data_IF_256220957803
#
_entry.id   IF_256220957803
#
_cell.length_a   1.000
_cell.length_b   1.000
_cell.length_c   1.000
_cell.angle_alpha   90.00
_cell.angle_beta   90.00
_cell.angle_gamma   90.00
#
_symmetry.space_group_name_H-M   'P 1'
#
loop_
_entity.id
_entity.type
_entity.pdbx_description
1 polymer ?
#
# COMPACT_ATOMS: atom_id res chain seq x y z
N UNK A 1 -4.45 33.58 -24.60
CA UNK A 1 -5.12 33.14 -25.72
C UNK A 1 -6.96 33.22 -25.81
N UNK A 2 -6.91 33.54 -26.72
CA UNK A 2 -8.67 34.25 -26.99
C UNK A 2 -9.27 32.83 -27.04
N UNK A 3 -9.98 32.47 -26.13
CA UNK A 3 -11.62 31.56 -26.03
C UNK A 3 -12.38 32.44 -26.52
N UNK A 4 -12.91 32.47 -27.97
CA UNK A 4 -14.16 32.96 -28.54
C UNK A 4 -14.55 31.64 -29.90
N UNK A 5 -15.73 31.57 -29.52
CA UNK A 5 -16.65 30.70 -30.42
C UNK A 5 -17.35 30.94 -31.64
N UNK A 6 -16.81 31.47 -32.68
CA UNK A 6 -17.07 31.77 -34.11
C UNK A 6 -18.70 30.69 -34.59
N UNK A 7 -20.25 31.24 -34.88
CA UNK A 7 -21.27 30.63 -34.82
C UNK A 7 -21.62 30.75 -36.28
N UNK A 8 -22.22 30.61 -37.18
CA UNK A 8 -22.82 30.85 -38.17
C UNK A 8 -24.01 30.51 -38.32
N UNK A 9 -25.43 31.08 -37.99
CA UNK A 9 -26.34 31.35 -37.66
C UNK A 9 -27.51 31.95 -38.15
N UNK A 10 -28.86 31.82 -37.87
CA UNK A 10 -29.93 32.73 -37.97
C UNK A 10 -29.81 33.61 -36.52
N UNK A 11 -30.15 34.50 -36.66
CA UNK A 11 -30.62 35.70 -35.79
C UNK A 11 -32.04 35.25 -34.59
N UNK A 12 -32.51 34.35 -34.58
CA UNK A 12 -33.16 33.61 -33.72
C UNK A 12 -33.02 32.73 -33.29
N UNK A 13 -32.09 32.27 -33.69
CA UNK A 13 -31.39 30.88 -33.45
C UNK A 13 -29.76 30.92 -32.31
N UNK A 14 -29.84 32.40 -32.83
CA UNK A 14 -28.57 32.79 -31.87
C UNK A 14 -28.76 33.51 -30.65
N UNK A 15 -29.73 34.13 -31.01
CA UNK A 15 -30.27 34.12 -29.20
C UNK A 15 -30.38 33.44 -28.75
N UNK A 16 -31.47 31.87 -29.00
CA UNK A 16 -31.60 31.07 -28.32
C UNK A 16 -30.39 30.57 -27.54
N UNK A 17 -29.06 30.13 -28.12
CA UNK A 17 -28.01 29.89 -28.15
C UNK A 17 -27.35 30.46 -27.15
N UNK A 18 -27.23 31.80 -27.27
CA UNK A 18 -26.92 32.81 -26.09
C UNK A 18 -27.68 32.57 -24.77
N UNK A 19 -29.01 32.23 -24.89
CA UNK A 19 -29.92 32.53 -23.67
C UNK A 19 -28.89 30.68 -23.05
N UNK A 20 -28.56 29.90 -23.73
CA UNK A 20 -28.44 28.31 -23.26
C UNK A 20 -26.47 28.86 -22.61
N UNK A 21 -26.10 29.62 -23.15
CA UNK A 21 -24.72 29.82 -22.68
C UNK A 21 -24.46 30.22 -21.64
N UNK A 22 -25.74 31.46 -21.13
CA UNK A 22 -26.04 31.57 -19.73
C UNK A 22 -26.07 30.96 -18.60
N UNK A 23 -26.50 29.89 -19.31
CA UNK A 23 -26.91 28.76 -17.84
C UNK A 23 -25.59 27.84 -18.23
N UNK A 24 -24.70 27.44 -19.24
CA UNK A 24 -23.80 26.57 -19.07
C UNK A 24 -22.48 27.40 -18.67
N UNK A 25 -21.97 28.38 -19.11
CA UNK A 25 -21.00 29.43 -18.89
C UNK A 25 -21.09 29.84 -16.90
N UNK A 26 -20.61 29.00 -16.23
CA UNK A 26 -20.43 29.62 -14.72
C UNK A 26 -19.33 29.56 -14.27
N UNK A 27 -18.99 30.43 -13.38
CA UNK A 27 -17.71 30.30 -12.74
C UNK A 27 -17.03 28.96 -12.00
N UNK A 28 -15.68 27.86 -11.97
CA UNK A 28 -15.38 26.65 -11.81
C UNK A 28 -15.98 27.22 -9.90
N UNK A 29 -16.07 26.36 -9.06
CA UNK A 29 -16.13 26.09 -8.24
C UNK A 29 -15.08 25.50 -7.63
N UNK A 30 -14.33 26.09 -6.38
CA UNK A 30 -13.24 25.73 -5.87
C UNK A 30 -13.64 24.43 -4.69
N UNK A 31 -12.75 23.70 -5.03
CA UNK A 31 -12.94 22.12 -3.80
C UNK A 31 -11.66 21.68 -3.14
N UNK A 32 -11.57 21.57 -2.08
CA UNK A 32 -10.79 20.97 -0.85
C UNK A 32 -11.57 19.19 -1.05
N UNK A 33 -10.39 18.39 -1.62
CA UNK A 33 -10.42 16.80 -1.20
C UNK A 33 -9.61 16.62 -0.67
N UNK A 34 -10.38 15.84 0.77
CA UNK A 34 -9.55 14.96 1.68
C UNK A 34 -9.46 13.53 1.78
N UNK A 35 -8.61 12.59 1.71
CA UNK A 35 -8.96 11.56 1.66
C UNK A 35 -8.22 11.01 2.86
N UNK A 36 -8.85 10.29 3.47
CA UNK A 36 -8.36 9.38 4.74
C UNK A 36 -8.02 7.83 4.29
N UNK A 37 -6.80 7.21 4.73
CA UNK A 37 -6.18 5.49 4.51
C UNK A 37 -6.11 5.43 5.96
N UNK A 38 -6.97 4.61 6.38
CA UNK A 38 -6.96 4.18 7.88
C UNK A 38 -6.37 2.66 7.68
N UNK A 39 -5.41 1.93 8.42
CA UNK A 39 -4.71 1.08 7.55
C UNK A 39 -4.59 0.20 9.60
N UNK A 40 -5.12 -0.88 9.79
CA UNK A 40 -5.33 -1.59 11.01
C UNK A 40 -4.91 -3.14 11.06
N UNK A 41 -3.55 -3.27 11.91
CA UNK A 41 -3.41 -4.68 11.80
C UNK A 41 -2.73 -5.80 13.14
N UNK A 42 -3.61 -6.75 13.01
CA UNK A 42 -3.06 -7.50 14.61
C UNK A 42 -1.96 -8.49 14.10
N UNK A 43 -1.36 -8.94 13.78
CA UNK A 43 -0.40 -10.04 13.96
C UNK A 43 0.22 -10.87 15.35
N UNK A 44 -0.31 -12.32 15.19
CA UNK A 44 0.54 -13.04 16.28
C UNK A 44 1.13 -14.14 15.72
N UNK A 45 2.20 -14.40 16.25
CA UNK A 45 3.09 -15.20 15.95
C UNK A 45 3.21 -16.76 16.95
N UNK A 46 4.07 -17.36 17.05
CA UNK A 46 4.21 -18.46 17.69
C UNK A 46 5.35 -19.41 17.18
N UNK A 47 7.07 -19.76 17.67
CA UNK A 47 7.68 -19.89 16.89
C UNK A 47 8.59 -21.12 18.37
N UNK A 48 8.14 -22.44 17.78
CA UNK A 48 8.91 -23.56 18.71
C UNK A 48 10.43 -23.66 18.16
N UNK A 49 11.75 -24.17 18.61
CA UNK A 49 12.70 -24.54 18.35
C UNK A 49 13.40 -25.35 18.81
N UNK A 50 13.92 -26.60 18.34
CA UNK A 50 15.51 -26.97 19.20
C UNK A 50 16.59 -27.15 18.28
N UNK A 51 17.29 -26.62 18.70
CA UNK A 51 19.33 -26.45 18.62
C UNK A 51 20.02 -27.23 19.02
N UNK A 52 20.81 -28.35 18.48
CA UNK A 52 22.08 -28.84 19.11
C UNK A 52 22.91 -28.24 18.89
N UNK A 53 24.39 -28.51 19.64
CA UNK A 53 25.64 -28.60 19.65
C UNK A 53 26.50 -29.76 20.36
N UNK A 54 27.13 -30.23 19.29
CA UNK A 54 28.43 -30.95 19.87
C UNK A 54 29.70 -30.81 19.20
N UNK A 55 31.13 -30.88 20.03
CA UNK A 55 32.39 -30.33 19.19
C UNK A 55 33.14 -31.82 19.97
N UNK A 56 33.91 -32.07 19.55
CA UNK A 56 34.78 -33.50 19.83
C UNK A 56 35.86 -33.06 19.34
N UNK A 57 37.14 -32.63 19.53
CA UNK A 57 38.75 -32.20 18.69
C UNK A 57 38.20 -31.22 17.71
N UNK A 58 38.40 -32.12 16.40
CA UNK A 58 38.34 -30.86 15.33
C UNK A 58 37.05 -31.53 14.68
N UNK A 59 36.06 -32.00 15.45
CA UNK A 59 34.66 -32.64 15.07
C UNK A 59 33.52 -31.23 15.23
N UNK A 60 32.74 -30.89 14.77
CA UNK A 60 31.88 -30.25 15.02
C UNK A 60 30.26 -30.38 14.51
N UNK A 61 29.65 -30.70 15.02
CA UNK A 61 27.98 -31.22 14.90
C UNK A 61 27.08 -30.04 15.37
N UNK A 62 26.36 -29.55 14.26
CA UNK A 62 25.05 -28.46 14.74
C UNK A 62 24.01 -29.01 13.79
N UNK A 63 23.10 -29.01 14.96
CA UNK A 63 21.79 -29.39 14.13
C UNK A 63 20.59 -28.27 15.11
N UNK A 64 19.24 -27.92 13.86
CA UNK A 64 18.43 -27.34 14.36
C UNK A 64 19.31 -25.96 13.82
N UNK A 65 18.52 -24.50 13.85
CA UNK A 65 18.81 -23.11 13.47
C UNK A 65 18.20 -22.34 14.41
N UNK A 66 19.06 -21.44 15.27
CA UNK A 66 18.47 -20.80 16.02
C UNK A 66 18.78 -19.26 15.70
N UNK A 67 17.86 -18.32 14.98
CA UNK A 67 18.19 -17.33 14.23
C UNK A 67 17.63 -15.78 14.92
N UNK A 68 17.00 -15.89 16.54
CA UNK A 68 16.84 -15.12 17.16
C UNK A 68 17.78 -15.27 18.98
N UNK A 69 17.76 -14.59 19.65
CA UNK A 69 17.64 -13.96 20.84
C UNK A 69 16.90 -14.12 21.77
N UNK A 70 15.99 -13.61 21.39
CA UNK A 70 14.51 -13.14 21.93
C UNK A 70 13.65 -14.75 22.13
N UNK A 71 12.80 -14.27 23.45
CA UNK A 71 11.95 -15.40 24.02
C UNK A 71 12.37 -16.30 24.70
N UNK A 72 11.37 -17.18 25.00
CA UNK A 72 11.95 -18.08 26.61
C UNK A 72 13.01 -19.18 26.07
N UNK A 73 14.10 -19.59 26.40
CA UNK A 73 15.07 -20.55 26.36
C UNK A 73 15.56 -21.63 27.25
N UNK A 74 15.89 -22.95 27.03
CA UNK A 74 15.89 -23.50 28.19
C UNK A 74 17.06 -24.25 27.52
N UNK A 75 18.08 -24.50 27.87
CA UNK A 75 19.50 -25.52 27.12
C UNK A 75 20.27 -26.12 28.69
N UNK A 76 20.58 -26.91 27.85
CA UNK A 76 21.19 -28.24 28.79
C UNK A 76 22.75 -29.00 27.85
N UNK A 77 23.35 -29.11 28.73
CA UNK A 77 25.01 -29.19 28.19
C UNK A 77 26.22 -28.82 28.77
N UNK A 78 27.11 -29.10 28.05
CA UNK A 78 28.52 -28.74 29.12
C UNK A 78 28.93 -27.90 27.97
N UNK A 79 30.64 -28.23 27.86
CA UNK A 79 30.98 -27.25 26.90
C UNK A 79 31.55 -27.82 25.65
N UNK A 80 31.22 -29.30 25.53
CA UNK A 80 31.60 -29.81 23.94
C UNK A 80 30.01 -30.64 23.66
N UNK A 81 28.92 -30.48 24.55
CA UNK A 81 27.72 -30.57 24.04
C UNK A 81 26.86 -30.25 24.47
N UNK A 82 25.44 -29.27 23.73
CA UNK A 82 24.56 -28.24 24.08
C UNK A 82 23.17 -28.64 23.49
N UNK A 83 22.42 -28.98 24.30
CA UNK A 83 20.91 -28.82 23.46
C UNK A 83 20.44 -27.97 23.67
N UNK A 84 19.69 -26.55 22.94
CA UNK A 84 18.62 -25.78 23.38
C UNK A 84 16.92 -25.79 22.71
N UNK A 85 16.31 -25.71 23.65
CA UNK A 85 14.60 -25.56 23.33
C UNK A 85 14.47 -24.09 23.30
N UNK A 86 13.72 -23.37 22.29
CA UNK A 86 13.54 -21.79 22.57
C UNK A 86 12.01 -21.53 21.72
N UNK A 87 11.16 -21.06 22.71
CA UNK A 87 9.52 -20.71 22.18
C UNK A 87 9.52 -19.36 22.40
N UNK A 88 9.19 -18.42 21.32
CA UNK A 88 9.00 -17.35 21.21
C UNK A 88 7.25 -16.92 20.76
N UNK A 89 6.67 -16.14 21.64
CA UNK A 89 4.88 -15.51 21.46
C UNK A 89 5.05 -14.10 21.06
N UNK A 90 4.55 -13.74 20.21
CA UNK A 90 4.48 -12.63 20.24
C UNK A 90 3.54 -11.57 19.51
N UNK A 91 2.70 -10.41 20.08
CA UNK A 91 1.55 -10.02 19.18
C UNK A 91 2.24 -8.46 18.79
N UNK A 92 1.44 -7.86 17.54
CA UNK A 92 2.26 -6.83 17.22
C UNK A 92 0.82 -6.34 16.45
N UNK A 93 0.82 -5.18 16.56
CA UNK A 93 -0.31 -4.17 16.24
C UNK A 93 0.02 -3.24 15.50
N UNK A 94 -0.67 -2.66 14.48
CA UNK A 94 -0.07 -1.82 13.68
C UNK A 94 -1.31 -0.51 13.37
N UNK A 95 -0.99 0.66 13.62
CA UNK A 95 -2.17 1.71 13.21
C UNK A 95 -1.52 2.75 12.10
N UNK A 96 -1.88 2.87 11.15
CA UNK A 96 -1.39 3.88 10.17
C UNK A 96 -2.72 4.48 9.52
N UNK A 97 -2.25 5.91 9.75
CA UNK A 97 -3.23 6.79 9.39
C UNK A 97 -3.02 7.80 8.78
N UNK A 98 -3.06 7.82 7.04
CA UNK A 98 -2.93 8.77 6.40
C UNK A 98 -3.81 9.93 5.69
N UNK A 99 -3.75 11.15 6.00
CA UNK A 99 -4.35 12.27 5.13
C UNK A 99 -3.83 12.78 4.32
N UNK A 100 -4.53 12.98 3.21
CA UNK A 100 -3.94 13.83 1.98
C UNK A 100 -5.18 14.61 1.87
N UNK A 101 -4.98 15.92 1.20
CA UNK A 101 -5.58 16.37 0.92
C UNK A 101 -4.95 17.89 -0.08
N UNK A 102 -6.00 17.97 -1.18
CA UNK A 102 -5.62 18.82 -2.51
C UNK A 102 -6.87 19.20 -3.27
N UNK A 103 -6.75 20.62 -3.62
CA UNK A 103 -7.14 21.66 -4.01
C UNK A 103 -7.43 21.33 -5.46
N UNK A 104 -8.55 21.45 -5.96
CA UNK A 104 -8.96 21.55 -7.58
C UNK A 104 -9.92 22.84 -7.98
N UNK A 105 -10.16 22.53 -9.33
CA UNK A 105 -11.42 23.12 -9.59
C UNK A 105 -12.49 22.03 -9.65
N UNK A 106 -13.81 22.28 -10.19
CA UNK A 106 -14.98 21.15 -10.36
C UNK A 106 -14.50 20.88 -11.91
N UNK A 107 -14.78 19.64 -12.18
CA UNK A 107 -14.98 19.16 -13.49
C UNK A 107 -13.05 19.16 -13.67
N UNK A 108 -11.79 19.40 -12.94
CA UNK A 108 -10.71 19.28 -13.11
C UNK A 108 -9.87 18.37 -12.29
N UNK A 109 -9.16 17.18 -12.94
CA UNK A 109 -8.35 16.69 -12.05
C UNK A 109 -7.81 17.02 -10.69
N UNK A 110 -7.85 16.28 -10.14
CA UNK A 110 -6.35 16.78 -8.60
C UNK A 110 -5.26 15.11 -8.54
N UNK A 111 -4.11 15.20 -8.42
CA UNK A 111 -3.31 14.31 -8.30
C UNK A 111 -2.16 14.67 -6.81
N UNK A 112 -2.20 14.26 -5.81
CA UNK A 112 -0.89 13.80 -4.88
C UNK A 112 -0.72 12.31 -4.84
N UNK A 113 0.66 12.12 -4.72
CA UNK A 113 1.66 11.01 -4.41
C UNK A 113 2.58 12.01 -3.18
N UNK A 114 3.15 10.89 -2.29
CA UNK A 114 4.29 10.98 -1.67
C UNK A 114 4.84 9.22 -1.37
N UNK A 115 5.88 9.15 -1.87
CA UNK A 115 6.52 7.83 -2.07
C UNK A 115 8.43 8.28 -1.85
N UNK A 116 9.36 6.97 -1.83
CA UNK A 116 10.56 6.82 -1.92
C UNK A 116 10.97 5.62 -3.39
N UNK A 117 11.55 6.46 -3.98
CA UNK A 117 12.08 5.08 -5.21
C UNK A 117 13.20 4.11 -4.50
N UNK A 118 12.90 2.82 -4.47
CA UNK A 118 14.05 2.27 -3.77
C UNK A 118 14.36 1.30 -4.83
N UNK A 119 16.27 0.74 -4.88
CA UNK A 119 16.30 0.07 -5.99
C UNK A 119 15.86 -1.61 -5.60
N UNK A 120 15.85 -2.21 -6.79
CA UNK A 120 15.49 -3.60 -6.65
C UNK A 120 16.45 -4.07 -7.34
N UNK A 121 17.36 -4.89 -7.09
CA UNK A 121 18.80 -5.98 -7.92
C UNK A 121 17.73 -6.94 -8.28
N UNK A 122 17.66 -7.44 -9.50
CA UNK A 122 17.65 -8.70 -9.87
C UNK A 122 18.52 -8.75 -10.24
N UNK A 123 18.87 -10.19 -10.38
CA UNK A 123 19.91 -11.57 -10.70
C UNK A 123 19.03 -12.56 -11.59
N UNK A 124 19.91 -12.59 -12.93
CA UNK A 124 19.35 -13.61 -13.98
C UNK A 124 20.25 -14.01 -14.09
N UNK A 125 20.50 -15.44 -13.99
CA UNK A 125 21.35 -16.53 -14.10
C UNK A 125 20.76 -17.61 -15.01
N UNK A 126 21.75 -17.34 -16.54
CA UNK A 126 21.47 -17.85 -17.45
C UNK A 126 22.93 -19.14 -17.56
N UNK A 127 22.38 -20.59 -17.73
CA UNK A 127 23.77 -21.67 -17.77
C UNK A 127 23.63 -21.88 -19.73
N UNK A 128 24.58 -21.36 -20.14
CA UNK A 128 24.89 -21.42 -21.53
C UNK A 128 26.08 -22.63 -21.33
N UNK A 129 25.97 -23.07 -22.88
CA UNK A 129 27.01 -24.10 -22.76
C UNK A 129 28.61 -24.14 -22.61
N UNK A 130 29.08 -23.18 -22.18
CA UNK A 130 30.19 -22.32 -21.98
C UNK A 130 30.55 -21.81 -20.50
N UNK A 131 29.79 -21.93 -19.61
CA UNK A 131 29.27 -21.52 -18.13
C UNK A 131 28.12 -20.97 -17.45
N UNK A 132 28.28 -20.11 -16.80
CA UNK A 132 27.25 -19.32 -15.83
C UNK A 132 27.15 -18.15 -15.98
N UNK A 133 26.39 -17.47 -17.24
CA UNK A 133 26.58 -15.92 -17.11
C UNK A 133 25.49 -15.47 -16.35
N UNK A 134 26.05 -14.37 -15.34
CA UNK A 134 24.93 -13.44 -13.71
C UNK A 134 24.69 -12.76 -14.54
N UNK A 135 23.58 -12.24 -15.39
CA UNK A 135 23.47 -10.61 -15.30
C UNK A 135 22.69 -10.08 -14.47
N UNK A 136 23.30 -8.93 -13.72
CA UNK A 136 22.80 -8.16 -12.68
C UNK A 136 22.14 -7.04 -13.32
N UNK A 137 20.47 -6.87 -13.06
CA UNK A 137 20.32 -5.24 -13.23
C UNK A 137 19.59 -4.69 -12.19
N UNK A 138 19.95 -3.56 -12.03
CA UNK A 138 19.15 -2.40 -10.77
C UNK A 138 17.84 -1.78 -11.11
N UNK A 139 17.21 -2.16 -11.22
CA UNK A 139 15.59 -1.77 -11.26
C UNK A 139 15.07 -0.42 -10.27
N UNK A 140 14.23 0.64 -10.20
CA UNK A 140 13.98 1.21 -9.31
C UNK A 140 12.27 1.28 -9.07
N UNK A 141 11.88 1.16 -7.86
CA UNK A 141 10.27 1.10 -7.74
C UNK A 141 9.86 1.81 -7.16
N UNK A 142 9.15 2.76 -7.05
CA UNK A 142 8.24 3.58 -6.41
C UNK A 142 7.34 3.03 -5.64
N UNK A 143 7.28 3.52 -4.46
CA UNK A 143 6.47 3.45 -3.19
C UNK A 143 6.19 4.62 -2.44
N UNK A 144 5.09 4.95 -2.56
CA UNK A 144 4.03 5.64 -2.25
C UNK A 144 2.74 5.27 -2.05
N UNK A 145 2.58 6.37 -1.38
CA UNK A 145 1.27 6.52 -0.73
C UNK A 145 0.21 7.86 -1.64
N UNK A 146 -0.99 7.48 -2.25
CA UNK A 146 -1.70 8.74 -3.10
C UNK A 146 -2.91 8.71 -3.51
N UNK A 147 -3.71 9.58 -3.92
CA UNK A 147 -4.59 9.60 -4.79
C UNK A 147 -4.09 10.39 -6.06
N UNK A 148 -5.54 10.24 -6.94
CA UNK A 148 -6.21 10.82 -8.23
C UNK A 148 -7.43 10.84 -8.06
N UNK A 149 -8.35 12.22 -7.96
CA UNK A 149 -9.56 12.51 -8.13
C UNK A 149 -10.35 13.00 -9.40
N UNK A 150 -11.03 12.87 -10.04
CA UNK A 150 -12.13 14.16 -11.00
C UNK A 150 -13.24 14.17 -10.25
N UNK A 151 -13.26 15.37 -9.45
CA UNK A 151 -14.83 15.39 -9.03
C UNK A 151 -16.13 16.26 -10.25
N UNK A 152 -17.31 16.03 -10.35
CA UNK A 152 -17.94 16.76 -11.23
C UNK A 152 -19.26 16.79 -10.07
N UNK A 153 -19.91 18.83 -10.01
CA UNK A 153 -20.56 19.10 -9.10
C UNK A 153 -22.04 19.22 -10.32
N UNK A 154 -22.98 18.90 -9.47
CA UNK A 154 -24.38 19.10 -9.90
C UNK A 154 -25.10 19.62 -8.57
N UNK A 155 -25.02 21.01 -8.64
CA UNK A 155 -25.75 21.60 -6.92
C UNK A 155 -24.94 21.35 -6.45
N UNK A 156 -25.21 20.75 -5.18
CA UNK A 156 -24.62 19.92 -3.86
C UNK A 156 -24.34 18.31 -3.78
N UNK A 157 -24.70 17.80 -4.77
CA UNK A 157 -24.00 16.62 -5.23
C UNK A 157 -22.68 16.91 -5.76
N UNK A 158 -22.32 15.81 -5.64
CA UNK A 158 -20.72 15.72 -6.21
C UNK A 158 -20.57 14.21 -6.82
N UNK A 159 -20.49 13.94 -7.97
CA UNK A 159 -20.07 13.02 -8.44
C UNK A 159 -17.80 12.75 -8.53
N UNK A 160 -17.64 11.79 -8.27
CA UNK A 160 -15.94 11.43 -7.70
C UNK A 160 -15.70 10.22 -8.39
N UNK A 161 -15.01 10.49 -9.37
CA UNK A 161 -14.10 9.32 -9.98
C UNK A 161 -13.14 9.37 -9.12
N UNK A 162 -12.48 8.24 -8.60
CA UNK A 162 -11.48 8.34 -7.29
C UNK A 162 -10.72 6.90 -7.04
N UNK A 163 -9.44 7.16 -7.54
CA UNK A 163 -8.10 6.30 -7.39
C UNK A 163 -6.85 6.27 -6.23
N UNK A 164 -7.16 5.45 -5.83
CA UNK A 164 -6.16 5.87 -4.58
C UNK A 164 -4.80 4.59 -4.37
N UNK A 165 -3.79 4.69 -4.40
CA UNK A 165 -2.72 3.92 -4.05
C UNK A 165 -1.71 4.16 -2.98
N UNK A 166 -1.78 2.61 -1.98
CA UNK A 166 -0.86 2.91 -0.82
C UNK A 166 -0.49 1.59 -1.10
N UNK A 167 1.57 1.78 -1.20
CA UNK A 167 2.22 0.76 -1.32
C UNK A 167 3.33 0.56 0.08
N UNK A 168 3.94 -0.49 0.52
CA UNK A 168 4.30 -1.05 1.68
C UNK A 168 5.58 -1.66 1.51
N UNK A 169 7.19 -1.74 2.02
CA UNK A 169 7.72 -2.21 2.19
C UNK A 169 8.01 -3.26 2.92
N UNK A 170 8.20 -4.42 2.33
CA UNK A 170 8.34 -5.25 3.28
C UNK A 170 10.05 -5.66 3.49
N UNK A 171 10.81 -5.59 4.92
CA UNK A 171 11.81 -5.68 5.01
C UNK A 171 12.09 -7.37 5.17
N UNK A 172 13.39 -7.51 4.20
CA UNK A 172 13.41 -8.87 4.07
C UNK A 172 14.76 -9.03 3.29
N UNK A 173 15.64 -10.68 3.25
CA UNK A 173 16.84 -10.87 2.30
C UNK A 173 16.28 -10.20 0.91
N UNK A 174 15.39 -10.36 0.47
CA UNK A 174 15.01 -9.21 -0.75
C UNK A 174 14.23 -8.66 -0.76
N UNK A 175 13.95 -7.35 -0.67
CA UNK A 175 13.07 -5.97 -0.57
C UNK A 175 11.80 -6.45 -1.83
N UNK A 176 10.57 -6.49 -1.06
CA UNK A 176 9.55 -6.68 -1.82
C UNK A 176 8.41 -5.49 -0.82
N UNK A 177 7.94 -5.03 -2.65
CA UNK A 177 6.65 -4.08 -2.18
C UNK A 177 5.54 -4.48 -2.47
N UNK A 178 4.33 -4.21 -1.46
CA UNK A 178 3.40 -4.72 -1.40
C UNK A 178 2.83 -3.29 -2.07
N UNK A 179 1.73 -3.85 -3.22
CA UNK A 179 1.01 -2.70 -4.02
C UNK A 179 -0.24 -2.91 -3.54
N UNK A 180 -1.23 -1.70 -3.29
CA UNK A 180 -2.69 -2.14 -3.01
C UNK A 180 -3.46 -0.64 -3.53
N UNK A 181 -4.18 -0.47 -4.61
CA UNK A 181 -4.98 -0.04 -5.23
C UNK A 181 -6.24 -0.10 -5.17
N UNK A 182 -7.25 1.00 -5.35
CA UNK A 182 -8.77 0.86 -5.72
C UNK A 182 -9.01 2.02 -6.30
N UNK A 183 -9.70 1.54 -7.28
CA UNK A 183 -10.51 2.86 -8.12
C UNK A 183 -11.71 2.56 -8.13
N UNK A 184 -13.05 3.29 -8.20
CA UNK A 184 -14.63 3.53 -7.80
C UNK A 184 -14.10 4.99 -8.35
N UNK A 185 -16.18 4.64 -8.86
CA UNK A 185 -17.10 6.29 -8.96
C UNK A 185 -18.10 6.18 -7.65
N UNK A 186 -17.80 7.08 -7.02
CA UNK A 186 -19.44 7.64 -6.08
C UNK A 186 -19.80 8.60 -6.14
N UNK A 187 -20.90 8.96 -5.61
CA UNK A 187 -21.61 10.28 -5.44
C UNK A 187 -22.17 10.36 -4.35
N UNK A 188 -21.58 11.61 -3.66
CA UNK A 188 -22.37 11.99 -2.22
C UNK A 188 -22.38 13.79 -2.24
N UNK A 189 -22.35 14.06 -0.79
CA UNK A 189 -22.96 15.76 -0.96
C UNK A 189 -21.69 16.31 -0.45
N UNK A 190 -21.34 17.64 -1.10
CA UNK A 190 -20.71 18.34 -0.16
C UNK A 190 -20.62 18.41 1.11
N UNK A 191 -19.26 18.74 1.44
CA UNK A 191 -19.13 18.68 3.10
C UNK A 191 -19.21 17.25 4.02
N UNK A 192 -19.41 15.99 3.42
CA UNK A 192 -19.56 14.50 4.08
C UNK A 192 -18.55 13.69 4.07
N UNK A 193 -18.21 12.86 4.40
CA UNK A 193 -17.61 11.54 4.34
C UNK A 193 -18.05 10.62 3.84
N UNK A 194 -17.47 10.19 2.79
CA UNK A 194 -18.03 9.05 1.48
C UNK A 194 -17.03 7.80 2.05
N UNK A 195 -17.33 6.75 2.40
CA UNK A 195 -16.63 5.74 2.21
C UNK A 195 -16.58 5.01 0.60
N UNK A 196 -15.57 5.07 0.41
CA UNK A 196 -14.88 4.33 -0.88
C UNK A 196 -14.89 3.18 -0.81
N UNK A 197 -14.47 2.29 0.29
CA UNK A 197 -14.21 0.99 0.64
C UNK A 197 -13.52 1.16 1.30
N UNK A 198 -13.03 -0.69 1.09
CA UNK A 198 -11.76 -1.15 2.11
C UNK A 198 -11.45 -2.49 1.58
N UNK A 199 -10.35 -3.12 2.41
CA UNK A 199 -10.07 -4.31 1.94
C UNK A 199 -9.51 -5.07 3.57
N UNK A 200 -10.32 -6.28 3.86
CA UNK A 200 -9.68 -7.11 5.00
C UNK A 200 -9.05 -8.38 4.31
N UNK A 201 -8.22 -8.41 5.21
CA UNK A 201 -6.87 -9.80 4.82
C UNK A 201 -6.93 -10.30 5.91
N UNK A 202 -6.96 -11.53 5.88
CA UNK A 202 -6.82 -12.84 7.06
C UNK A 202 -5.67 -14.08 6.22
N UNK A 203 -4.66 -13.73 7.38
CA UNK A 203 -3.56 -14.42 6.75
C UNK A 203 -2.99 -15.73 7.85
N UNK A 204 -2.69 -17.28 7.86
CA UNK A 204 -2.52 -17.72 8.52
C UNK A 204 -1.59 -18.67 7.66
N UNK A 205 -0.27 -18.65 8.60
CA UNK A 205 0.67 -19.44 7.30
C UNK A 205 1.46 -20.44 8.64
N UNK A 206 1.90 -21.71 8.65
CA UNK A 206 1.90 -22.67 9.39
C UNK A 206 3.30 -23.28 8.89
N UNK A 207 4.57 -23.48 9.37
CA UNK A 207 5.84 -24.04 9.08
C UNK A 207 6.42 -24.82 9.94
N UNK A 208 6.42 -26.17 8.94
CA UNK A 208 7.02 -26.76 9.90
C UNK A 208 8.33 -27.15 9.27
N UNK A 209 9.92 -27.01 9.84
CA UNK A 209 11.23 -27.77 9.29
C UNK A 209 11.48 -28.91 10.29
N UNK A 210 12.49 -29.60 10.30
CA UNK A 210 13.36 -30.26 11.02
C UNK A 210 13.37 -29.65 12.25
N UNK A 211 13.10 -29.79 12.99
CA UNK A 211 13.90 -29.47 14.82
C UNK A 211 12.83 -28.12 14.93
N UNK A 212 12.13 -27.18 14.29
CA UNK A 212 11.06 -26.04 14.40
C UNK A 212 9.78 -25.96 13.79
N UNK A 213 9.37 -25.27 14.49
CA UNK A 213 7.44 -25.23 14.14
C UNK A 213 7.53 -24.08 14.37
N UNK A 214 6.60 -22.82 13.38
CA UNK A 214 6.17 -21.59 13.18
C UNK A 214 4.56 -21.46 13.01
N UNK A 215 4.15 -20.38 13.92
CA UNK A 215 2.87 -20.26 12.94
C UNK A 215 2.32 -18.89 13.18
N UNK A 216 2.24 -18.00 12.27
CA UNK A 216 1.85 -16.69 12.28
C UNK A 216 0.71 -16.86 11.56
N UNK A 217 -0.48 -15.88 12.53
CA UNK A 217 -1.59 -15.39 12.47
C UNK A 217 -2.22 -13.86 12.18
N UNK A 218 -2.72 -13.33 11.32
CA UNK A 218 -3.15 -12.25 11.52
C UNK A 218 -3.77 -11.52 10.88
N UNK A 219 -4.39 -10.37 11.06
CA UNK A 219 -5.92 -9.46 10.66
C UNK A 219 -5.21 -8.46 9.74
N UNK A 220 -5.46 -8.08 8.80
CA UNK A 220 -5.25 -5.85 8.27
C UNK A 220 -6.26 -5.94 7.78
N UNK A 221 -7.06 -4.86 8.57
CA UNK A 221 -8.22 -4.24 7.69
C UNK A 221 -7.85 -2.88 7.32
N UNK A 222 -8.18 -2.28 5.98
CA UNK A 222 -8.04 -1.15 5.66
C UNK A 222 -9.35 -0.18 5.20
N UNK A 223 -9.32 0.87 5.51
CA UNK A 223 -10.39 1.49 4.82
C UNK A 223 -10.25 3.52 4.31
N UNK A 224 -11.00 3.19 3.45
CA UNK A 224 -10.82 4.64 2.58
C UNK A 224 -12.20 5.85 2.92
N UNK A 225 -11.66 6.64 3.05
CA UNK A 225 -13.00 7.99 3.44
C UNK A 225 -12.33 8.94 2.69
N UNK A 226 -13.27 9.86 1.72
CA UNK A 226 -12.83 10.36 1.09
C UNK A 226 -14.43 11.71 1.45
N UNK A 227 -14.01 13.29 1.38
CA UNK A 227 -14.73 13.88 1.34
C UNK A 227 -14.22 15.24 0.79
N UNK A 228 -15.08 16.29 0.51
CA UNK A 228 -14.85 17.34 -0.66
C UNK A 228 -15.52 18.53 0.30
N UNK A 229 -14.99 19.29 0.45
CA UNK A 229 -15.60 20.48 0.94
C UNK A 229 -15.37 21.90 -0.37
N UNK A 230 -16.15 22.91 -0.73
CA UNK A 230 -16.02 23.73 -1.28
C UNK A 230 -15.28 24.97 -0.21
N UNK A 231 -14.44 25.14 -1.08
CA UNK A 231 -13.69 26.54 -0.44
C UNK A 231 -14.06 28.15 -1.13
N UNK A 232 -13.95 29.04 -0.56
CA UNK A 232 -14.56 29.96 -1.07
C UNK A 232 -13.11 31.52 -1.24
#
# INVERSE_FOLDING_TARGET
>A
MNNQLIIKTTPSNLAEIKQLLKQIDHAPRRLMITVKQDVSGDRQFREDSLSGKYSSGDVQIRTGRDYSTEGLSVSAGDKDSNIRYRTLKGDVRADDRNTFKVQTLEGQPAFINQGQSIPFNSSNTVITENGVVVNRSTDYQDVGSGFYVLPRLNGDQVTLLAATELSSIKPGRHAAANMQGMETTVVGRLGEWIELGGIDQSYSRDGRRNFSSSSVRGQELRTVFIKVDEIK
#
